data_IF_836196878155
#
_entry.id   IF_836196878155
#
_cell.length_a   1.000
_cell.length_b   1.000
_cell.length_c   1.000
_cell.angle_alpha   90.00
_cell.angle_beta   90.00
_cell.angle_gamma   90.00
#
_symmetry.space_group_name_H-M   'P 1'
#
loop_
_entity.id
_entity.type
_entity.pdbx_description
1 polymer ?
#
# COMPACT_ATOMS: atom_id res chain seq x y z
N UNK A 1 -41.92 14.25 -20.26
CA UNK A 1 -41.29 14.22 -21.91
C UNK A 1 -41.81 15.69 -22.18
N UNK A 2 -42.50 16.37 -22.16
CA UNK A 2 -43.03 18.12 -22.98
C UNK A 2 -41.44 18.76 -22.51
N UNK A 3 -40.97 18.52 -21.40
CA UNK A 3 -40.11 19.95 -20.97
C UNK A 3 -39.33 19.77 -21.64
N UNK A 4 -38.47 19.07 -22.71
CA UNK A 4 -37.43 19.22 -23.37
C UNK A 4 -37.51 20.08 -24.55
N UNK A 5 -37.11 21.29 -24.75
CA UNK A 5 -37.23 22.33 -25.78
C UNK A 5 -37.14 21.80 -27.99
N UNK A 6 -36.20 20.67 -27.56
CA UNK A 6 -35.92 20.07 -28.64
C UNK A 6 -37.15 18.80 -29.06
N UNK A 7 -37.82 18.04 -28.24
CA UNK A 7 -38.77 16.96 -28.40
C UNK A 7 -40.04 17.83 -28.79
N UNK A 8 -40.67 18.91 -28.57
CA UNK A 8 -41.63 19.73 -28.19
C UNK A 8 -41.17 20.38 -29.63
N UNK A 9 -40.01 21.09 -29.84
CA UNK A 9 -40.16 21.29 -31.32
C UNK A 9 -40.06 20.44 -32.71
N UNK A 10 -39.37 18.96 -32.31
CA UNK A 10 -39.61 18.28 -33.53
C UNK A 10 -40.94 17.45 -33.28
N UNK A 11 -41.79 17.78 -31.89
CA UNK A 11 -42.94 17.29 -32.06
C UNK A 11 -43.56 18.23 -32.90
N UNK A 12 -43.62 19.63 -32.76
CA UNK A 12 -45.08 20.37 -33.85
C UNK A 12 -44.15 20.54 -34.98
N UNK A 13 -43.18 20.16 -35.77
CA UNK A 13 -42.97 20.21 -37.14
C UNK A 13 -43.76 18.83 -37.23
N UNK A 14 -43.13 17.36 -36.94
CA UNK A 14 -44.22 16.24 -37.44
C UNK A 14 -45.42 16.42 -37.55
N UNK A 15 -46.31 17.05 -35.99
CA UNK A 15 -48.02 17.44 -36.91
C UNK A 15 -47.64 18.10 -37.80
N UNK A 16 -47.35 19.51 -37.61
CA UNK A 16 -47.79 20.36 -38.92
C UNK A 16 -47.24 19.77 -39.87
N UNK A 17 -46.12 18.47 -40.48
CA UNK A 17 -45.48 18.22 -42.08
C UNK A 17 -46.81 17.68 -41.77
N UNK A 18 -47.34 16.34 -41.13
CA UNK A 18 -48.11 15.56 -41.33
C UNK A 18 -49.63 15.81 -41.67
N UNK A 19 -49.96 17.18 -40.73
CA UNK A 19 -51.37 17.68 -41.12
C UNK A 19 -50.96 18.20 -42.75
N UNK A 20 -50.15 19.05 -43.22
CA UNK A 20 -50.12 19.37 -44.31
C UNK A 20 -50.06 18.16 -45.61
N UNK A 21 -49.21 17.01 -45.40
CA UNK A 21 -49.44 16.01 -46.14
C UNK A 21 -50.89 15.19 -46.35
N UNK A 22 -51.66 14.91 -45.08
CA UNK A 22 -52.84 14.81 -44.64
C UNK A 22 -54.03 16.01 -46.24
N UNK A 23 -54.00 17.25 -45.95
CA UNK A 23 -54.02 18.11 -46.65
C UNK A 23 -54.60 17.95 -48.63
N UNK A 24 -52.62 18.13 -48.07
CA UNK A 24 -52.43 17.53 -49.71
C UNK A 24 -53.41 16.54 -50.12
N UNK A 25 -53.05 15.25 -49.24
CA UNK A 25 -53.56 14.03 -49.97
C UNK A 25 -55.48 13.61 -50.24
N UNK A 26 -55.83 14.68 -49.28
CA UNK A 26 -57.58 15.05 -49.72
C UNK A 26 -57.79 15.87 -50.83
N UNK A 27 -57.01 16.39 -51.18
CA UNK A 27 -57.07 17.38 -52.63
C UNK A 27 -56.79 16.70 -53.85
N UNK A 28 -55.75 15.74 -53.74
CA UNK A 28 -56.08 14.46 -54.82
C UNK A 28 -56.96 13.61 -54.71
N UNK A 29 -57.01 12.73 -53.93
CA UNK A 29 -58.12 11.81 -54.12
C UNK A 29 -58.44 11.36 -52.39
N UNK A 30 -60.10 11.12 -52.12
CA UNK A 30 -60.40 10.90 -50.88
C UNK A 30 -59.77 9.98 -49.78
N UNK A 31 -59.78 8.36 -50.95
CA UNK A 31 -58.76 7.38 -50.70
C UNK A 31 -56.68 7.52 -49.84
N UNK A 32 -56.41 8.94 -50.61
CA UNK A 32 -54.87 9.46 -50.39
C UNK A 32 -54.95 9.83 -49.11
N UNK A 33 -55.82 10.71 -48.69
CA UNK A 33 -56.40 11.46 -47.77
C UNK A 33 -56.21 10.48 -46.49
N UNK A 34 -56.84 9.45 -46.39
CA UNK A 34 -57.47 8.15 -45.58
C UNK A 34 -56.18 7.36 -45.46
N UNK A 35 -55.49 7.07 -46.51
CA UNK A 35 -53.92 6.78 -46.61
C UNK A 35 -52.83 7.39 -45.85
N UNK A 36 -52.63 8.63 -45.92
CA UNK A 36 -51.96 9.85 -45.05
C UNK A 36 -52.03 9.87 -43.66
N UNK A 37 -53.15 9.53 -43.29
CA UNK A 37 -53.90 9.59 -42.32
C UNK A 37 -53.38 9.00 -41.44
N UNK A 38 -53.43 7.50 -41.94
CA UNK A 38 -53.08 5.97 -41.18
C UNK A 38 -51.88 6.29 -41.33
N UNK A 39 -51.23 6.39 -41.95
CA UNK A 39 -49.96 5.99 -42.12
C UNK A 39 -48.88 7.37 -41.15
N UNK A 40 -49.61 8.26 -41.06
CA UNK A 40 -48.76 9.34 -40.48
C UNK A 40 -49.31 9.30 -38.77
N UNK A 41 -50.62 8.58 -38.31
CA UNK A 41 -51.31 8.36 -37.15
C UNK A 41 -50.06 7.15 -36.76
N UNK A 42 -49.74 6.10 -37.60
CA UNK A 42 -48.67 4.95 -37.32
C UNK A 42 -47.66 5.40 -36.93
N UNK A 43 -46.62 6.41 -37.61
CA UNK A 43 -45.43 7.61 -37.44
C UNK A 43 -45.92 7.98 -35.98
N UNK A 44 -46.51 9.00 -35.75
CA UNK A 44 -46.81 9.61 -34.20
C UNK A 44 -46.80 8.46 -33.07
N UNK A 45 -47.65 7.45 -33.26
CA UNK A 45 -47.48 6.04 -32.31
C UNK A 45 -46.23 5.70 -32.14
N UNK A 46 -45.29 5.23 -32.89
CA UNK A 46 -43.86 4.90 -33.49
C UNK A 46 -43.05 5.73 -32.71
N UNK A 47 -43.13 7.34 -33.06
CA UNK A 47 -42.57 8.08 -32.34
C UNK A 47 -42.49 8.10 -30.96
N UNK A 48 -44.10 8.11 -30.46
CA UNK A 48 -44.21 8.72 -29.33
C UNK A 48 -43.79 7.54 -27.97
N UNK A 49 -43.95 5.86 -28.68
CA UNK A 49 -43.43 4.93 -28.14
C UNK A 49 -42.05 4.68 -27.76
N UNK A 50 -41.25 5.24 -28.99
CA UNK A 50 -39.29 5.26 -29.01
C UNK A 50 -39.17 6.46 -28.14
N UNK A 51 -39.85 7.31 -28.09
CA UNK A 51 -39.65 8.47 -27.23
C UNK A 51 -39.96 8.35 -25.69
N UNK A 52 -40.95 7.37 -25.04
CA UNK A 52 -41.07 7.12 -23.81
C UNK A 52 -39.69 6.22 -23.32
N UNK A 53 -39.69 4.71 -24.31
CA UNK A 53 -38.89 4.30 -23.92
C UNK A 53 -37.44 4.62 -23.89
N UNK A 54 -37.25 5.51 -24.46
CA UNK A 54 -35.10 6.48 -24.23
C UNK A 54 -35.57 7.26 -23.26
N UNK A 55 -36.52 7.63 -22.78
CA UNK A 55 -36.96 8.65 -21.56
C UNK A 55 -36.56 7.91 -20.59
N UNK A 56 -37.16 6.43 -20.31
CA UNK A 56 -37.82 5.47 -19.58
C UNK A 56 -35.82 5.19 -18.96
N UNK A 57 -34.97 4.72 -20.00
CA UNK A 57 -33.44 4.36 -20.15
C UNK A 57 -32.85 5.54 -19.00
N UNK A 58 -32.89 6.76 -19.84
CA UNK A 58 -32.43 7.76 -19.70
C UNK A 58 -32.35 7.75 -17.77
N UNK A 59 -33.89 7.92 -17.68
CA UNK A 59 -34.29 7.78 -15.91
C UNK A 59 -33.61 6.88 -15.21
N UNK A 60 -33.66 5.55 -15.84
CA UNK A 60 -32.61 4.57 -14.98
C UNK A 60 -31.24 4.92 -14.94
N UNK A 61 -30.81 5.40 -15.84
CA UNK A 61 -29.07 6.14 -15.51
C UNK A 61 -29.06 7.28 -14.38
N UNK A 62 -29.82 8.54 -14.27
CA UNK A 62 -30.20 9.11 -13.81
C UNK A 62 -29.97 8.60 -11.85
N UNK A 63 -31.42 7.74 -12.20
CA UNK A 63 -31.56 7.23 -10.79
C UNK A 63 -30.28 6.25 -10.26
N UNK A 64 -29.53 5.40 -10.90
CA UNK A 64 -28.58 5.13 -10.64
C UNK A 64 -27.41 6.05 -10.14
N UNK A 65 -27.10 7.16 -11.32
CA UNK A 65 -25.74 8.10 -10.53
C UNK A 65 -26.32 8.50 -8.86
N UNK A 66 -27.81 8.88 -8.86
CA UNK A 66 -28.21 9.40 -7.96
C UNK A 66 -28.12 8.69 -6.41
N UNK A 67 -28.07 6.96 -6.36
CA UNK A 67 -27.96 6.36 -5.69
C UNK A 67 -26.27 6.25 -5.46
N UNK A 68 -25.29 6.38 -6.28
CA UNK A 68 -23.79 6.00 -6.54
C UNK A 68 -23.42 7.04 -5.56
N UNK A 69 -24.14 8.52 -6.31
CA UNK A 69 -23.51 9.93 -5.12
C UNK A 69 -24.02 9.34 -3.83
N UNK A 70 -25.31 9.18 -3.64
CA UNK A 70 -25.70 8.60 -2.07
C UNK A 70 -24.42 7.72 -1.36
N UNK A 71 -23.76 7.16 -2.30
CA UNK A 71 -22.80 6.28 -1.13
C UNK A 71 -23.45 4.73 -1.29
N UNK A 72 -24.68 4.26 -2.08
CA UNK A 72 -24.81 3.19 -2.52
C UNK A 72 -24.15 2.27 -2.96
N UNK A 73 -24.10 1.11 -3.05
CA UNK A 73 -23.16 0.18 -3.71
C UNK A 73 -23.53 0.02 -5.45
N UNK A 74 -22.51 0.34 -6.04
CA UNK A 74 -22.37 0.22 -7.15
C UNK A 74 -23.45 -1.29 -7.89
N UNK A 75 -24.49 -1.33 -8.72
CA UNK A 75 -24.55 -2.41 -9.19
C UNK A 75 -24.11 -2.08 -10.92
N UNK A 76 -24.84 -3.37 -10.89
CA UNK A 76 -24.31 -3.75 -12.35
C UNK A 76 -25.57 -3.38 -13.39
N UNK A 77 -25.32 -1.99 -13.93
CA UNK A 77 -26.19 -1.78 -15.35
C UNK A 77 -26.04 -2.21 -16.74
N UNK A 78 -25.01 -3.00 -16.75
CA UNK A 78 -24.48 -3.24 -18.36
C UNK A 78 -25.51 -3.92 -18.80
N UNK A 79 -26.08 -3.70 -20.02
CA UNK A 79 -26.91 -4.49 -21.06
C UNK A 79 -25.93 -4.98 -22.31
N UNK A 80 -26.29 -5.74 -22.30
CA UNK A 80 -25.84 -6.58 -24.26
C UNK A 80 -26.50 -6.29 -25.18
N UNK A 81 -27.16 -5.38 -25.23
CA UNK A 81 -28.18 -4.59 -25.90
C UNK A 81 -26.72 -3.60 -27.22
N UNK A 82 -27.00 -3.73 -28.31
CA UNK A 82 -25.96 -2.69 -29.16
C UNK A 82 -26.95 -1.33 -29.24
N UNK A 83 -26.28 -0.65 -29.12
CA UNK A 83 -26.69 1.15 -29.28
C UNK A 83 -25.86 1.59 -28.47
N UNK A 84 -25.69 3.68 -28.37
CA UNK A 84 -25.22 4.12 -27.86
C UNK A 84 -25.52 4.31 -26.45
N UNK A 85 -26.28 4.06 -26.06
CA UNK A 85 -26.83 4.28 -24.68
C UNK A 85 -26.38 2.64 -23.60
N UNK A 86 -26.24 1.71 -24.39
CA UNK A 86 -25.65 0.77 -23.76
C UNK A 86 -23.87 1.06 -23.89
N UNK A 87 -23.40 1.65 -24.49
CA UNK A 87 -21.97 1.89 -24.40
C UNK A 87 -21.52 2.79 -23.38
N UNK A 88 -22.82 3.95 -23.20
CA UNK A 88 -22.79 5.02 -22.41
C UNK A 88 -22.66 4.02 -20.89
N UNK A 89 -23.66 3.47 -20.67
CA UNK A 89 -24.14 2.57 -19.57
C UNK A 89 -22.87 1.72 -18.88
N UNK A 90 -21.97 1.09 -19.65
CA UNK A 90 -20.89 0.62 -19.48
C UNK A 90 -19.84 1.13 -19.25
N UNK A 91 -19.51 2.67 -19.96
CA UNK A 91 -18.74 3.46 -19.49
C UNK A 91 -18.72 4.17 -17.93
N UNK A 92 -20.27 4.41 -17.87
CA UNK A 92 -20.72 4.82 -16.73
C UNK A 92 -20.27 3.99 -15.51
N UNK A 93 -20.60 2.25 -15.66
CA UNK A 93 -20.19 1.23 -14.76
C UNK A 93 -19.00 1.11 -14.32
N UNK A 94 -17.95 1.38 -15.56
CA UNK A 94 -16.30 1.31 -15.32
C UNK A 94 -15.73 2.72 -14.39
N UNK A 95 -16.33 3.96 -15.05
CA UNK A 95 -15.82 5.04 -14.01
C UNK A 95 -16.68 4.62 -12.55
N UNK A 96 -17.64 3.92 -12.55
CA UNK A 96 -18.06 3.84 -10.99
C UNK A 96 -17.49 3.10 -9.98
N UNK A 97 -16.98 2.11 -10.64
CA UNK A 97 -16.43 0.80 -10.28
C UNK A 97 -14.35 1.43 -9.75
N UNK A 98 -13.90 2.57 -10.84
CA UNK A 98 -13.15 2.61 -10.30
C UNK A 98 -13.16 3.40 -9.22
N UNK A 99 -13.79 4.11 -9.42
CA UNK A 99 -14.26 5.54 -8.15
C UNK A 99 -14.80 5.38 -7.08
N UNK A 100 -14.97 3.95 -6.63
CA UNK A 100 -15.24 3.01 -5.38
C UNK A 100 -14.19 2.31 -5.41
N UNK A 101 -13.54 1.78 -6.08
CA UNK A 101 -12.20 1.43 -5.92
C UNK A 101 -11.38 2.03 -4.81
N UNK A 102 -10.74 3.52 -5.77
CA UNK A 102 -10.12 4.64 -5.00
C UNK A 102 -10.82 4.86 -4.02
N UNK A 103 -12.05 5.15 -3.35
CA UNK A 103 -13.04 5.74 -2.33
C UNK A 103 -12.23 4.65 -1.35
N UNK A 104 -12.69 3.22 -1.41
CA UNK A 104 -12.34 2.39 -0.70
C UNK A 104 -10.79 1.95 -0.20
N UNK A 105 -9.58 2.35 -0.67
CA UNK A 105 -8.24 2.63 -1.12
C UNK A 105 -7.76 3.81 -0.06
N UNK A 106 -8.38 4.85 -0.67
CA UNK A 106 -7.99 5.72 0.65
C UNK A 106 -8.36 5.90 1.73
N UNK A 107 -9.90 5.28 1.76
CA UNK A 107 -10.21 4.93 3.53
C UNK A 107 -9.36 3.46 4.10
N UNK A 108 -8.52 2.75 3.47
CA UNK A 108 -7.80 1.95 3.93
C UNK A 108 -6.43 2.41 4.13
N UNK A 109 -5.93 3.59 3.39
CA UNK A 109 -5.00 4.14 3.49
C UNK A 109 -5.20 5.31 4.51
N UNK A 110 -6.73 5.86 5.27
CA UNK A 110 -6.73 6.74 6.16
C UNK A 110 -6.91 5.76 7.78
N UNK A 111 -7.11 4.56 7.51
CA UNK A 111 -7.52 3.82 8.79
C UNK A 111 -5.57 3.33 9.12
N UNK A 112 -5.03 2.85 7.81
CA UNK A 112 -3.68 2.55 8.36
C UNK A 112 -2.71 3.61 8.81
N UNK A 113 -2.95 4.96 8.55
CA UNK A 113 -2.51 5.69 8.97
C UNK A 113 -2.83 5.97 10.27
N UNK A 114 -4.04 6.56 10.63
CA UNK A 114 -4.47 6.42 12.25
C UNK A 114 -4.37 5.32 13.25
N UNK A 115 -4.03 4.10 12.65
CA UNK A 115 -3.61 3.17 13.81
C UNK A 115 -1.97 2.99 13.84
N UNK A 116 -1.10 3.60 12.37
CA UNK A 116 0.39 4.08 12.23
C UNK A 116 0.24 5.11 13.91
N UNK A 117 -0.12 6.14 13.61
CA UNK A 117 0.03 7.26 14.71
C UNK A 117 -0.51 6.46 15.99
N UNK A 118 -1.51 5.39 16.48
CA UNK A 118 -1.59 5.49 17.45
C UNK A 118 -0.66 4.84 17.93
N UNK A 119 -0.04 3.74 17.44
CA UNK A 119 1.07 2.70 17.51
C UNK A 119 2.43 3.93 17.91
N UNK A 120 2.57 4.50 17.46
CA UNK A 120 3.59 5.46 17.24
C UNK A 120 3.62 6.35 18.57
N UNK A 121 2.41 6.67 19.21
CA UNK A 121 2.05 7.45 20.02
C UNK A 121 2.35 6.76 21.13
N UNK A 122 1.81 5.82 21.46
CA UNK A 122 1.75 4.24 22.15
C UNK A 122 3.46 3.62 22.85
N UNK A 123 4.31 4.04 21.16
CA UNK A 123 5.45 3.25 21.61
C UNK A 123 6.67 4.44 21.72
N UNK A 124 6.33 6.00 21.67
CA UNK A 124 6.80 7.20 22.50
C UNK A 124 6.51 7.30 23.66
N UNK A 125 5.41 6.80 24.37
CA UNK A 125 4.95 7.83 25.50
C UNK A 125 5.48 6.77 26.51
N UNK A 126 5.79 5.70 26.11
CA UNK A 126 6.46 4.62 27.47
C UNK A 126 7.79 5.09 27.68
N UNK A 127 9.19 5.05 26.69
CA UNK A 127 10.28 5.39 27.19
C UNK A 127 9.99 6.74 27.54
N UNK A 128 9.36 7.86 27.23
CA UNK A 128 9.41 9.21 27.66
C UNK A 128 8.75 9.00 29.34
N UNK A 129 7.43 8.26 29.26
CA UNK A 129 7.24 8.57 30.63
C UNK A 129 8.24 7.79 31.65
N UNK A 130 9.10 6.26 31.08
CA UNK A 130 10.23 6.21 31.80
C UNK A 130 11.45 6.92 32.16
N UNK A 131 11.50 7.81 31.44
CA UNK A 131 12.72 9.16 31.25
C UNK A 131 12.65 9.98 32.61
N UNK A 132 10.91 10.27 32.24
CA UNK A 132 10.39 11.34 33.43
C UNK A 132 10.33 10.65 34.79
N UNK A 133 10.23 9.79 35.13
CA UNK A 133 10.38 9.00 36.38
C UNK A 133 11.81 9.11 36.72
N UNK A 134 12.78 8.53 36.03
CA UNK A 134 13.80 8.42 35.66
C UNK A 134 14.77 9.78 36.47
N UNK A 135 14.29 10.74 35.54
CA UNK A 135 14.39 12.34 36.06
C UNK A 135 14.41 12.87 37.47
N UNK A 136 12.67 12.28 38.09
CA UNK A 136 12.21 12.75 39.15
C UNK A 136 13.56 11.87 40.37
N UNK A 137 13.22 10.58 39.88
CA UNK A 137 14.44 10.13 41.06
C UNK A 137 16.00 10.46 41.25
N UNK A 138 16.42 11.06 39.73
CA UNK A 138 17.55 11.38 40.33
C UNK A 138 17.84 12.91 40.68
N UNK A 139 16.80 13.88 40.96
CA UNK A 139 16.42 14.68 41.50
C UNK A 139 16.54 14.89 43.42
N UNK A 140 16.29 13.43 43.56
CA UNK A 140 16.57 13.36 44.81
C UNK A 140 17.94 13.42 45.95
N UNK A 141 18.57 14.70 46.40
CA UNK A 141 20.26 14.78 47.10
C UNK A 141 20.55 13.91 47.44
N UNK A 142 19.80 12.43 47.92
CA UNK A 142 20.06 11.76 49.24
C UNK A 142 19.90 10.47 48.37
N UNK A 143 20.08 10.20 46.78
CA UNK A 143 20.31 9.02 46.16
C UNK A 143 21.40 8.60 46.11
N UNK A 144 22.22 6.96 46.67
CA UNK A 144 23.52 6.34 46.51
C UNK A 144 23.65 6.65 44.94
N UNK A 145 25.29 7.01 45.43
CA UNK A 145 26.09 7.59 43.67
C UNK A 145 25.91 6.01 42.80
N UNK A 146 25.91 5.10 42.93
CA UNK A 146 25.36 3.96 42.46
C UNK A 146 24.42 3.50 41.96
N UNK A 147 23.24 4.03 42.15
CA UNK A 147 21.85 4.28 42.20
C UNK A 147 21.71 5.60 40.99
N UNK A 148 22.71 6.39 41.31
CA UNK A 148 22.41 7.73 40.40
C UNK A 148 23.01 7.11 39.13
N UNK A 149 23.84 6.35 39.07
CA UNK A 149 24.72 5.67 38.11
C UNK A 149 23.68 5.01 36.77
N UNK A 150 22.99 4.12 37.90
CA UNK A 150 21.79 3.20 37.27
C UNK A 150 20.91 3.90 36.64
N UNK A 151 20.57 4.95 37.45
CA UNK A 151 19.39 5.95 36.30
C UNK A 151 19.66 6.42 35.49
N UNK A 152 21.07 6.94 35.52
CA UNK A 152 21.40 7.46 34.33
C UNK A 152 21.58 6.99 33.17
N UNK A 153 22.09 5.79 33.57
CA UNK A 153 22.37 4.70 32.04
C UNK A 153 21.13 4.19 31.82
N UNK A 154 20.02 4.14 32.48
CA UNK A 154 18.77 3.69 32.28
C UNK A 154 18.24 4.80 31.42
N UNK A 155 17.94 6.15 31.52
CA UNK A 155 17.55 7.15 30.93
C UNK A 155 18.58 7.54 29.84
N UNK A 156 19.69 7.50 29.92
CA UNK A 156 20.24 7.23 28.66
C UNK A 156 19.63 6.54 27.53
N UNK A 157 19.44 5.19 27.84
CA UNK A 157 18.86 3.94 26.69
C UNK A 157 17.27 4.43 26.85
N UNK A 158 16.60 5.01 27.32
CA UNK A 158 15.21 5.51 26.80
C UNK A 158 15.66 6.61 25.70
N UNK A 159 16.59 7.37 25.83
CA UNK A 159 16.50 8.40 25.37
C UNK A 159 17.15 8.17 23.81
N UNK A 160 17.79 7.37 24.06
CA UNK A 160 18.30 6.73 22.68
C UNK A 160 17.63 5.99 21.87
N UNK A 161 16.53 5.09 22.39
CA UNK A 161 15.62 4.69 21.75
C UNK A 161 14.28 5.45 21.14
N UNK A 162 14.66 6.76 21.92
CA UNK A 162 13.46 7.45 21.73
C UNK A 162 14.03 8.51 20.18
N UNK A 163 15.21 9.03 20.55
CA UNK A 163 15.99 9.08 19.16
C UNK A 163 16.08 8.15 17.97
N UNK A 164 15.72 6.74 18.08
CA UNK A 164 16.06 5.64 17.03
C UNK A 164 14.96 5.43 16.69
N UNK A 165 14.10 5.49 17.39
CA UNK A 165 12.58 5.83 16.74
C UNK A 165 12.03 6.89 15.85
N UNK A 166 12.13 7.64 16.39
CA UNK A 166 11.79 9.09 15.66
C UNK A 166 12.58 8.94 14.06
N UNK A 167 14.26 8.64 14.03
CA UNK A 167 14.81 8.64 12.90
C UNK A 167 14.85 7.41 12.18
N UNK A 168 14.10 6.51 12.80
CA UNK A 168 13.57 5.25 11.71
C UNK A 168 12.01 5.57 11.03
N UNK A 169 11.18 6.18 11.99
CA UNK A 169 9.93 6.88 11.28
C UNK A 169 10.28 8.10 10.28
N UNK A 170 10.86 9.22 10.44
CA UNK A 170 11.71 9.76 9.16
C UNK A 170 11.96 8.95 8.25
N UNK A 171 12.99 8.14 7.88
CA UNK A 171 12.98 7.28 6.95
C UNK A 171 11.98 6.31 6.59
N UNK A 172 11.22 6.12 7.19
CA UNK A 172 10.23 4.68 6.41
C UNK A 172 9.02 6.30 5.45
N UNK A 173 9.00 7.09 6.44
CA UNK A 173 8.01 8.37 5.52
C UNK A 173 8.85 8.69 4.53
N UNK A 174 10.09 8.95 4.40
CA UNK A 174 10.43 9.55 3.50
C UNK A 174 10.52 8.26 1.93
N UNK A 175 10.88 7.22 2.05
CA UNK A 175 10.51 5.93 1.43
C UNK A 175 9.55 5.85 1.06
N UNK A 176 7.80 6.00 1.71
CA UNK A 176 6.60 5.82 1.03
C UNK A 176 6.41 6.87 0.36
N UNK A 177 6.90 8.11 0.27
CA UNK A 177 6.52 9.45 -0.12
C UNK A 177 7.28 9.32 -1.53
N UNK A 178 8.39 8.33 -1.63
CA UNK A 178 9.52 8.23 -2.71
C UNK A 178 10.38 9.65 -2.95
N UNK A 179 10.38 10.22 -1.82
CA UNK A 179 11.56 10.86 -1.65
C UNK A 179 12.50 10.63 -1.38
N UNK A 180 13.27 9.70 -1.52
CA UNK A 180 14.64 9.52 -1.53
C UNK A 180 15.29 9.44 -2.42
N UNK A 181 16.39 10.30 -3.11
CA UNK A 181 17.17 9.72 -4.35
C UNK A 181 18.47 8.77 -3.99
N UNK A 182 18.32 7.43 -4.29
CA UNK A 182 19.10 6.51 -3.94
C UNK A 182 20.42 6.74 -4.86
N UNK A 183 21.53 7.03 -4.29
CA UNK A 183 22.78 6.70 -5.21
C UNK A 183 23.13 5.39 -5.68
N UNK A 184 23.20 5.12 -6.98
CA UNK A 184 23.61 4.16 -8.05
C UNK A 184 25.27 4.13 -7.79
N UNK A 185 26.14 3.72 -7.11
CA UNK A 185 27.05 3.43 -6.93
C UNK A 185 27.36 2.17 -6.89
N UNK A 186 28.38 1.22 -7.62
CA UNK A 186 29.48 -0.01 -7.85
C UNK A 186 29.74 -0.14 -5.67
N UNK A 187 29.08 -1.13 -4.97
CA UNK A 187 29.03 -1.39 -3.93
C UNK A 187 29.47 -3.05 -3.53
N UNK A 188 30.97 -3.28 -3.44
CA UNK A 188 31.52 -4.29 -3.14
C UNK A 188 30.70 -5.14 -1.62
N UNK A 189 30.53 -6.04 -1.94
CA UNK A 189 29.06 -6.67 -1.20
C UNK A 189 29.93 -7.21 0.70
N UNK A 190 31.23 -7.50 0.40
CA UNK A 190 31.96 -8.02 1.24
C UNK A 190 32.19 -6.97 2.11
N UNK A 191 32.47 -5.59 1.50
CA UNK A 191 32.71 -4.00 2.42
C UNK A 191 31.48 -4.12 2.99
N UNK A 192 30.26 -4.03 2.77
CA UNK A 192 28.84 -3.79 2.58
C UNK A 192 28.48 -4.91 4.03
N UNK A 193 28.67 -6.09 4.23
CA UNK A 193 28.48 -6.94 5.22
C UNK A 193 29.60 -6.55 6.61
N UNK A 194 30.82 -6.44 6.06
CA UNK A 194 31.04 -5.69 7.01
C UNK A 194 30.99 -4.06 7.86
N UNK A 195 30.70 -3.47 7.39
CA UNK A 195 30.02 -2.20 7.93
C UNK A 195 28.70 -2.72 8.61
N UNK A 196 27.90 -3.51 8.08
CA UNK A 196 26.47 -4.18 8.75
C UNK A 196 27.21 -4.76 10.16
N UNK A 197 28.10 -5.19 10.07
CA UNK A 197 28.11 -6.29 10.90
C UNK A 197 29.35 -5.83 12.03
N UNK A 198 29.94 -4.76 11.98
CA UNK A 198 31.39 -4.29 12.65
C UNK A 198 30.30 -3.73 14.21
N UNK A 199 28.87 -2.91 13.93
CA UNK A 199 28.39 -2.03 14.78
C UNK A 199 27.75 -3.25 16.14
N UNK A 200 27.40 -4.62 15.56
CA UNK A 200 26.75 -5.05 16.12
C UNK A 200 27.79 -6.64 17.00
N UNK A 201 29.17 -6.12 17.12
CA UNK A 201 30.21 -7.15 17.16
C UNK A 201 30.21 -7.51 18.49
N UNK A 202 29.82 -6.08 19.46
CA UNK A 202 30.03 -6.36 20.83
C UNK A 202 28.94 -7.31 21.48
N UNK A 203 27.50 -6.87 20.75
CA UNK A 203 26.15 -7.80 21.04
C UNK A 203 26.46 -8.91 20.64
N UNK A 204 26.92 -9.09 19.86
CA UNK A 204 27.52 -11.13 19.52
C UNK A 204 28.30 -11.38 20.37
N UNK A 205 29.27 -10.87 21.05
CA UNK A 205 30.59 -11.16 21.53
C UNK A 205 29.09 -11.55 23.14
N UNK A 206 28.52 -10.15 23.44
CA UNK A 206 28.23 -10.22 24.71
C UNK A 206 26.76 -11.47 25.18
N UNK A 207 26.04 -11.80 23.88
CA UNK A 207 25.34 -13.05 23.85
C UNK A 207 25.73 -14.57 23.13
N UNK A 208 27.20 -14.68 22.87
CA UNK A 208 28.20 -15.87 22.77
C UNK A 208 27.50 -16.22 21.50
N UNK A 209 27.11 -15.44 20.67
CA UNK A 209 26.46 -15.39 19.18
C UNK A 209 27.89 -15.78 17.72
N UNK A 210 28.19 -16.64 17.28
CA UNK A 210 29.30 -16.88 16.64
C UNK A 210 28.65 -16.09 15.13
N UNK A 211 29.59 -15.85 14.89
CA UNK A 211 29.04 -15.04 13.14
C UNK A 211 30.29 -15.91 12.17
N UNK A 212 29.38 -16.54 10.90
CA UNK A 212 30.35 -17.42 9.67
C UNK A 212 30.01 -16.49 8.73
N UNK A 213 30.54 -16.10 8.07
CA UNK A 213 30.58 -15.06 6.92
C UNK A 213 30.73 -15.55 5.54
N UNK A 214 30.68 -16.68 4.70
CA UNK A 214 30.98 -16.37 3.46
C UNK A 214 30.46 -15.93 2.22
N UNK A 215 31.06 -14.74 1.85
CA UNK A 215 31.06 -14.19 0.52
C UNK A 215 32.24 -14.10 0.18
N UNK A 216 32.10 -14.27 -1.54
CA UNK A 216 33.12 -14.75 -2.81
C UNK A 216 33.86 -13.42 -2.93
N UNK A 217 34.63 -13.56 -3.07
CA UNK A 217 35.68 -12.10 -3.37
C UNK A 217 35.45 -11.66 -4.84
N UNK A 218 34.90 -10.35 -4.70
CA UNK A 218 34.38 -9.77 -5.86
C UNK A 218 33.41 -9.45 -6.53
N UNK A 219 32.48 -9.96 -5.73
CA UNK A 219 30.90 -9.62 -5.99
C UNK A 219 30.85 -7.92 -5.69
N UNK A 220 30.47 -7.07 -6.55
CA UNK A 220 29.77 -5.96 -6.90
C UNK A 220 28.69 -5.54 -6.94
N UNK A 221 27.94 -5.14 -6.54
CA UNK A 221 26.26 -5.05 -6.60
C UNK A 221 26.33 -3.30 -6.83
N UNK A 222 25.24 -2.73 -7.97
CA UNK A 222 24.81 -1.14 -8.02
C UNK A 222 23.91 -1.27 -6.93
N UNK A 223 23.99 0.05 -6.26
CA UNK A 223 22.98 0.65 -5.36
C UNK A 223 23.16 1.76 -4.64
N UNK A 224 23.11 2.10 -3.10
CA UNK A 224 23.31 2.79 -1.94
C UNK A 224 24.08 2.07 -0.97
N UNK A 225 25.25 2.20 -1.09
CA UNK A 225 25.58 1.22 0.58
C UNK A 225 24.98 1.81 1.23
N UNK A 226 24.83 3.65 1.63
CA UNK A 226 24.35 3.25 3.40
C UNK A 226 23.24 2.81 3.49
N UNK A 227 22.32 3.24 2.96
CA UNK A 227 20.83 2.53 2.64
C UNK A 227 20.84 0.81 3.05
N UNK A 228 21.70 0.29 1.98
CA UNK A 228 21.53 -1.12 2.03
C UNK A 228 22.18 -1.80 3.58
N UNK A 229 23.20 -1.09 4.01
CA UNK A 229 24.10 -1.06 4.98
C UNK A 229 22.65 -1.55 6.17
N UNK A 230 22.42 -0.56 6.55
CA UNK A 230 20.82 -0.42 7.29
C UNK A 230 20.06 -1.22 6.99
N UNK A 231 20.09 -1.44 6.05
CA UNK A 231 18.75 -2.72 5.77
C UNK A 231 19.22 -4.19 6.12
N UNK A 232 20.28 -4.32 5.93
CA UNK A 232 21.06 -5.61 6.54
C UNK A 232 21.28 -5.89 7.62
N UNK A 233 22.08 -4.56 8.28
CA UNK A 233 22.03 -4.27 9.91
C UNK A 233 20.90 -4.46 10.59
N UNK A 234 19.75 -4.00 10.29
CA UNK A 234 18.50 -4.41 11.17
C UNK A 234 18.24 -5.92 10.74
N UNK A 235 18.32 -6.34 9.67
CA UNK A 235 18.03 -8.12 9.53
C UNK A 235 18.66 -8.37 10.43
N UNK A 236 20.21 -8.36 10.59
CA UNK A 236 21.28 -8.99 11.71
C UNK A 236 20.83 -8.72 12.84
N UNK A 237 20.59 -7.38 13.22
CA UNK A 237 20.40 -6.91 14.43
C UNK A 237 18.65 -8.29 15.01
N UNK A 238 17.79 -8.27 14.10
CA UNK A 238 17.25 -8.93 14.17
C UNK A 238 17.10 -10.33 14.88
N UNK A 239 18.44 -10.88 13.88
CA UNK A 239 18.56 -12.26 14.14
C UNK A 239 19.32 -12.62 15.27
N UNK A 240 20.04 -11.63 15.71
CA UNK A 240 20.95 -11.67 16.85
C UNK A 240 19.99 -11.63 18.43
N UNK A 241 18.67 -10.80 18.10
CA UNK A 241 18.05 -10.46 19.13
C UNK A 241 17.49 -11.63 19.57
N UNK A 242 16.81 -12.73 18.74
CA UNK A 242 16.54 -14.13 18.76
C UNK A 242 17.53 -15.09 19.51
N UNK A 243 18.77 -15.07 19.62
CA UNK A 243 19.81 -15.53 20.34
C UNK A 243 20.61 -15.35 21.73
N UNK A 244 19.33 -15.09 22.23
CA UNK A 244 19.50 -14.65 23.73
C UNK A 244 20.94 -15.35 24.80
N UNK A 245 20.70 -16.29 23.89
CA UNK A 245 21.39 -17.01 25.02
C UNK A 245 22.34 -17.60 24.28
N UNK A 246 22.99 -17.18 23.26
CA UNK A 246 24.41 -17.91 21.89
C UNK A 246 23.43 -18.58 20.72
N UNK A 247 23.96 -18.40 19.90
CA UNK A 247 24.04 -19.68 18.70
C UNK A 247 24.93 -19.10 17.80
N UNK A 248 24.75 -19.40 15.97
CA UNK A 248 25.37 -19.55 15.20
C UNK A 248 24.69 -18.42 14.13
N UNK A 249 25.21 -17.29 13.80
CA UNK A 249 24.92 -16.54 12.56
C UNK A 249 25.51 -16.84 11.59
N UNK A 250 24.55 -17.16 10.46
CA UNK A 250 25.22 -17.43 9.14
C UNK A 250 24.86 -16.81 7.68
N UNK A 251 26.08 -16.35 7.45
CA UNK A 251 25.54 -14.83 6.11
C UNK A 251 26.18 -16.08 4.81
N UNK A 252 25.63 -15.88 4.09
CA UNK A 252 25.73 -16.64 2.92
C UNK A 252 25.53 -15.99 1.61
N UNK A 253 26.83 -15.44 0.66
CA UNK A 253 26.25 -14.48 -0.32
C UNK A 253 26.47 -15.42 -2.07
N UNK A 254 25.39 -15.68 -2.33
CA UNK A 254 25.48 -16.21 -3.98
C UNK A 254 25.31 -14.66 -5.20
N UNK A 255 26.14 -15.00 -6.11
CA UNK A 255 25.86 -14.10 -7.34
C UNK A 255 25.54 -14.94 -8.28
N UNK A 256 24.27 -14.61 -8.82
CA UNK A 256 23.63 -14.40 -10.20
C UNK A 256 23.58 -13.84 -11.28
N UNK A 257 23.48 -13.83 -12.53
CA UNK A 257 23.51 -12.55 -13.22
C UNK A 257 22.13 -12.05 -12.79
N UNK A 258 21.60 -12.00 -12.28
CA UNK A 258 20.17 -11.25 -12.38
C UNK A 258 20.06 -10.83 -10.78
N UNK A 259 20.42 -11.35 -10.29
CA UNK A 259 20.45 -11.37 -8.32
C UNK A 259 21.57 -11.25 -8.12
N UNK A 260 21.90 -10.84 -6.92
CA UNK A 260 22.87 -11.23 -5.88
C UNK A 260 22.29 -11.20 -4.84
N UNK A 261 22.32 -12.31 -3.70
CA UNK A 261 21.73 -12.86 -2.97
C UNK A 261 22.26 -13.30 -1.44
N UNK A 262 22.05 -12.28 -0.48
CA UNK A 262 22.79 -12.34 1.28
C UNK A 262 21.34 -13.51 1.56
N UNK A 263 21.84 -14.79 2.07
CA UNK A 263 21.24 -15.30 3.02
C UNK A 263 21.71 -14.86 4.15
N UNK A 264 20.62 -14.59 5.37
CA UNK A 264 21.21 -14.67 7.19
C UNK A 264 20.56 -15.84 7.29
N UNK A 265 21.18 -16.29 8.15
CA UNK A 265 20.48 -17.46 8.61
C UNK A 265 20.89 -17.56 10.34
N UNK A 266 19.57 -17.57 11.58
CA UNK A 266 19.89 -17.82 12.45
C UNK A 266 20.06 -19.18 13.25
N UNK A 267 20.36 -19.78 14.19
CA UNK A 267 19.83 -20.77 15.06
C UNK A 267 18.95 -20.63 16.37
N UNK A 268 18.17 -19.46 16.43
CA UNK A 268 17.20 -19.04 17.22
C UNK A 268 16.07 -20.05 17.00
N UNK A 269 14.81 -19.81 17.82
CA UNK A 269 13.93 -20.33 18.32
C UNK A 269 12.91 -20.51 16.69
N UNK A 270 13.42 -19.97 15.71
CA UNK A 270 12.82 -19.74 14.67
C UNK A 270 11.84 -18.43 14.49
N UNK A 271 10.74 -18.85 13.58
CA UNK A 271 9.79 -17.63 13.36
C UNK A 271 8.36 -18.54 13.58
N UNK A 272 7.21 -18.00 14.87
CA UNK A 272 6.18 -18.63 15.01
C UNK A 272 5.48 -18.39 13.58
N UNK A 273 4.61 -19.70 12.92
CA UNK A 273 4.10 -19.54 11.58
C UNK A 273 3.26 -18.67 11.61
N UNK A 274 2.03 -18.03 12.64
CA UNK A 274 1.40 -17.15 12.68
C UNK A 274 1.90 -15.71 12.36
N UNK A 275 3.54 -15.47 12.44
CA UNK A 275 3.95 -14.24 12.68
C UNK A 275 4.46 -14.49 11.28
N UNK A 276 4.94 -14.95 10.31
CA UNK A 276 5.79 -14.94 8.99
C UNK A 276 5.23 -14.21 8.19
N UNK A 277 3.66 -14.02 7.57
CA UNK A 277 2.75 -13.37 6.74
C UNK A 277 2.96 -11.87 7.39
N UNK A 278 2.94 -11.63 8.67
CA UNK A 278 3.47 -10.22 9.22
C UNK A 278 4.37 -9.69 9.59
N UNK A 279 5.53 -10.18 9.42
CA UNK A 279 6.75 -10.04 9.56
C UNK A 279 7.41 -8.93 9.32
N UNK A 280 6.74 -8.51 8.08
CA UNK A 280 7.59 -6.74 7.55
C UNK A 280 6.34 -5.87 7.84
N UNK A 281 5.44 -6.09 8.63
CA UNK A 281 4.55 -5.17 8.87
C UNK A 281 4.93 -3.74 9.84
N UNK A 282 4.69 -2.60 9.82
CA UNK A 282 5.18 -1.96 10.71
C UNK A 282 4.80 -2.10 12.26
N UNK A 283 5.08 -1.39 12.72
CA UNK A 283 5.10 -1.51 14.05
C UNK A 283 4.66 -3.27 14.60
N UNK A 284 4.43 -4.58 13.94
CA UNK A 284 4.61 -5.93 14.31
C UNK A 284 5.43 -6.44 15.21
N UNK A 285 4.70 -7.27 16.22
CA UNK A 285 5.54 -7.43 17.42
C UNK A 285 5.08 -8.50 17.28
N UNK A 286 6.35 -10.10 16.59
CA UNK A 286 6.22 -11.36 16.97
C UNK A 286 6.00 -11.69 18.43
N UNK A 287 5.73 -13.36 19.15
CA UNK A 287 5.07 -13.41 20.06
C UNK A 287 6.79 -13.37 21.01
N UNK A 288 7.72 -13.73 19.86
CA UNK A 288 8.67 -14.00 20.80
C UNK A 288 9.78 -12.79 20.64
N UNK A 289 9.07 -11.55 20.46
CA UNK A 289 9.80 -10.26 20.31
C UNK A 289 10.33 -9.35 21.74
N UNK A 290 11.91 -9.04 21.79
CA UNK A 290 12.31 -9.12 23.03
C UNK A 290 11.52 -7.51 23.39
N UNK A 291 11.18 -7.22 24.63
CA UNK A 291 10.93 -6.26 24.84
C UNK A 291 11.08 -4.59 24.74
N UNK A 292 12.40 -4.42 23.99
CA UNK A 292 13.01 -3.23 23.49
C UNK A 292 12.45 -3.40 21.86
N UNK A 293 11.95 -4.20 21.53
CA UNK A 293 11.78 -4.74 19.93
C UNK A 293 10.36 -3.38 20.31
N UNK A 294 10.47 -2.66 18.35
CA UNK A 294 9.24 -1.59 18.62
C UNK A 294 8.58 -2.13 16.85
N UNK A 295 9.52 -3.58 16.59
CA UNK A 295 8.44 -3.94 14.99
C UNK A 295 8.85 -2.48 13.74
N UNK A 296 9.70 -1.91 13.54
CA UNK A 296 10.06 -1.37 12.95
C UNK A 296 11.21 -1.41 12.16
N UNK A 297 12.23 -2.20 12.85
CA UNK A 297 13.72 -2.64 11.53
C UNK A 297 13.18 -3.30 10.44
N UNK A 298 12.60 -4.76 10.46
CA UNK A 298 12.74 -5.50 9.58
C UNK A 298 11.31 -4.40 8.60
N UNK A 299 10.88 -3.78 8.50
CA UNK A 299 9.92 -3.26 8.22
C UNK A 299 10.46 -2.25 7.29
N UNK A 300 11.43 -1.50 7.89
CA UNK A 300 12.40 -0.35 7.36
C UNK A 300 13.35 -0.86 6.71
N UNK A 301 13.95 -2.21 6.84
CA UNK A 301 14.88 -3.36 6.03
C UNK A 301 14.27 -3.57 4.50
N UNK A 302 12.91 -3.71 4.41
CA UNK A 302 12.07 -4.46 3.48
C UNK A 302 11.92 -2.68 2.52
N UNK A 303 11.65 -2.25 3.15
CA UNK A 303 11.24 -0.82 2.57
C UNK A 303 12.23 -0.49 1.80
N UNK A 304 13.30 0.03 2.50
CA UNK A 304 14.94 0.46 1.88
C UNK A 304 15.24 -0.54 0.38
N UNK A 305 15.06 -2.32 0.40
CA UNK A 305 15.30 -3.59 -0.31
C UNK A 305 14.58 -2.55 -1.26
N UNK A 306 13.21 -2.39 -1.59
CA UNK A 306 12.07 -2.58 -2.03
C UNK A 306 12.26 -0.88 -3.18
N UNK A 307 12.48 -0.15 -2.20
CA UNK A 307 13.07 1.06 -2.90
C UNK A 307 14.57 1.21 -4.07
N UNK A 308 14.85 0.04 -3.77
CA UNK A 308 16.19 -0.39 -4.78
C UNK A 308 15.79 -1.30 -5.80
N UNK A 309 14.66 -1.83 -6.38
CA UNK A 309 13.88 -3.08 -7.05
C UNK A 309 14.78 -4.03 -6.34
N UNK A 310 15.18 -4.35 -4.80
CA UNK A 310 15.00 -5.35 -4.67
C UNK A 310 14.13 -5.73 -3.58
N UNK A 311 14.65 -7.01 -2.92
CA UNK A 311 13.38 -7.87 -1.82
C UNK A 311 13.78 -8.07 -0.52
N UNK A 312 12.93 -8.53 0.21
CA UNK A 312 13.93 -9.49 1.79
C UNK A 312 12.67 -10.27 2.27
N UNK A 313 12.65 -11.58 2.05
CA UNK A 313 11.90 -12.50 2.60
C UNK A 313 12.06 -13.41 3.90
N UNK A 314 11.18 -13.81 4.71
CA UNK A 314 12.02 -14.74 5.60
C UNK A 314 11.25 -15.93 5.48
N UNK A 315 11.95 -17.26 6.26
CA UNK A 315 11.84 -18.42 6.02
C UNK A 315 11.88 -19.29 7.27
N UNK A 316 11.66 -20.29 7.88
CA UNK A 316 11.75 -21.01 8.67
C UNK A 316 12.84 -22.15 8.02
N UNK A 317 13.94 -22.61 8.80
CA UNK A 317 14.61 -23.66 8.39
C UNK A 317 15.00 -24.51 9.51
N UNK A 318 15.45 -25.85 9.84
CA UNK A 318 15.91 -26.74 10.80
C UNK A 318 16.63 -25.75 11.73
N UNK A 319 15.86 -25.66 12.75
CA UNK A 319 16.73 -24.91 13.96
C UNK A 319 16.79 -23.53 13.91
N UNK A 320 15.97 -22.80 13.26
CA UNK A 320 16.29 -21.37 13.50
C UNK A 320 15.17 -20.60 11.96
N UNK A 321 15.93 -19.62 11.59
CA UNK A 321 14.93 -18.69 10.74
C UNK A 321 16.58 -17.83 9.95
N UNK A 322 15.86 -17.81 8.11
CA UNK A 322 16.38 -17.49 7.34
C UNK A 322 15.74 -16.13 6.80
N UNK A 323 16.26 -15.28 6.50
CA UNK A 323 16.20 -14.45 5.51
C UNK A 323 17.11 -14.10 4.61
N UNK A 324 16.22 -13.94 4.05
CA UNK A 324 17.14 -13.48 2.22
C UNK A 324 16.64 -12.04 1.75
N UNK A 325 17.87 -11.54 1.53
CA UNK A 325 17.68 -10.09 0.93
C UNK A 325 18.61 -10.63 -0.65
N UNK A 326 17.80 -10.57 -1.67
CA UNK A 326 17.63 -10.28 -2.69
C UNK A 326 18.12 -8.56 -3.29
N UNK A 327 19.29 -8.37 -4.22
CA UNK A 327 19.92 -7.23 -4.68
C UNK A 327 19.92 -7.51 -6.51
N UNK A 328 18.38 -7.04 -6.69
CA UNK A 328 18.66 -7.02 -8.19
C UNK A 328 19.86 -6.26 -8.98
N UNK A 329 19.94 -6.74 -9.79
CA UNK A 329 20.74 -6.12 -10.96
C UNK A 329 19.83 -5.41 -11.64
N UNK A 330 20.04 -4.12 -12.29
CA UNK A 330 19.41 -3.39 -13.04
C UNK A 330 19.82 -3.96 -14.75
N UNK A 331 18.97 -4.73 -15.63
CA UNK A 331 19.34 -4.77 -16.92
C UNK A 331 19.67 -3.55 -17.43
N UNK A 332 21.19 -2.99 -18.25
CA UNK A 332 21.86 -1.90 -18.55
C UNK A 332 21.22 -2.48 -19.96
#
# INVERSE_FOLDING_TARGET
MLRNREIRCLAVFCLAAGLAAVLAGFAIAPAAGVLALALWGFLCAGYGVFTAWRYRQISILTAYLARVYGGGRVLDIRDNTEGELSLLKNDLYKITVALQQQADQLQADKRFLADALGDISHQLKTPLTSALVMTDLLADASLPEQRRREFTDRLSRQLGRIQWLVGALLKLSRLDAGAVAFRKEPVPVEQLLRRALDPLQIQMELQNVQCQCDCPAGIVWQGDESWTVQAVQNVVKNCVEQMPNGGCLTIQVTDDPLCCRIRISDTGGGIDPADLPHLFERFYRGRNAGPDSVGIGLALAQGILRAQDGNLTAENIPGGARFVVELNRTNV
#
